data_IF_747651298335
#
_entry.id   IF_747651298335
#
_cell.length_a   1.000
_cell.length_b   1.000
_cell.length_c   1.000
_cell.angle_alpha   90.00
_cell.angle_beta   90.00
_cell.angle_gamma   90.00
#
_symmetry.space_group_name_H-M   'P 1'
#
loop_
_entity.id
_entity.type
_entity.pdbx_description
1 polymer ?
#
# COMPACT_ATOMS: atom_id res chain seq x y z
N UNK A 1 -5.54 0.25 10.43
CA UNK A 1 -4.51 0.69 9.11
C UNK A 1 -4.56 2.37 9.02
N UNK A 2 -3.36 2.73 9.12
CA UNK A 2 -3.52 4.01 7.98
C UNK A 2 -3.22 3.69 6.82
N UNK A 3 -4.00 4.96 6.41
CA UNK A 3 -4.12 4.79 4.24
C UNK A 3 -2.85 5.54 3.78
N UNK A 4 -2.49 5.23 2.90
CA UNK A 4 -1.03 5.80 2.17
C UNK A 4 -1.15 7.57 2.74
N UNK A 5 -2.24 7.88 2.06
CA UNK A 5 -2.83 9.37 2.64
C UNK A 5 -2.18 9.51 3.45
N UNK A 6 -2.73 9.19 4.91
CA UNK A 6 -2.71 9.79 6.34
C UNK A 6 -0.97 9.73 6.44
N UNK A 7 0.26 8.72 6.14
CA UNK A 7 0.95 8.44 6.09
C UNK A 7 1.76 10.02 5.55
N UNK A 8 1.30 10.17 4.05
CA UNK A 8 2.26 11.09 3.27
C UNK A 8 1.84 12.08 4.69
N UNK A 9 0.20 12.30 4.35
CA UNK A 9 0.15 13.73 5.10
C UNK A 9 1.11 14.10 6.32
N UNK A 10 0.99 13.23 7.48
CA UNK A 10 2.06 13.34 8.34
C UNK A 10 3.64 13.96 8.26
N UNK A 11 3.96 12.88 6.92
CA UNK A 11 5.81 13.20 6.54
C UNK A 11 5.46 14.56 5.91
N UNK A 12 4.60 15.04 5.19
CA UNK A 12 4.74 16.37 4.58
C UNK A 12 4.36 17.65 5.68
N UNK A 13 3.95 17.10 6.14
CA UNK A 13 3.40 18.30 7.39
C UNK A 13 4.77 18.11 8.73
N UNK A 14 5.68 17.21 8.77
CA UNK A 14 6.61 17.18 9.40
C UNK A 14 7.89 17.83 8.81
N UNK A 15 7.92 17.67 7.20
CA UNK A 15 8.82 18.00 6.46
C UNK A 15 8.34 19.70 6.19
N UNK A 16 7.24 20.11 6.27
CA UNK A 16 7.18 21.55 5.94
C UNK A 16 7.40 22.74 7.65
N UNK A 17 6.79 21.46 8.62
CA UNK A 17 7.27 22.06 9.98
C UNK A 17 9.41 21.98 10.06
N UNK A 18 10.20 21.22 9.55
CA UNK A 18 11.39 21.23 9.57
C UNK A 18 12.32 22.29 8.68
N UNK A 19 11.40 22.68 7.85
CA UNK A 19 12.35 23.25 6.43
C UNK A 19 11.65 24.59 6.56
N UNK A 20 10.60 24.77 7.67
CA UNK A 20 9.93 26.38 7.63
C UNK A 20 9.30 26.79 6.36
N UNK A 21 8.26 25.98 5.52
CA UNK A 21 7.99 26.26 5.04
C UNK A 21 6.28 26.88 5.29
N UNK A 22 5.81 27.64 3.93
CA UNK A 22 4.50 28.20 4.07
C UNK A 22 4.09 27.07 3.58
N UNK A 23 3.88 26.46 2.54
CA UNK A 23 3.24 24.89 2.33
C UNK A 23 4.09 24.23 1.81
N UNK A 24 3.63 23.31 1.56
CA UNK A 24 4.14 21.31 1.34
C UNK A 24 3.07 20.96 0.57
N UNK A 25 3.24 20.05 -0.60
CA UNK A 25 2.52 19.98 -1.85
C UNK A 25 3.06 18.62 -2.22
N UNK A 26 2.90 17.26 -2.40
CA UNK A 26 3.06 16.31 -3.16
C UNK A 26 2.59 15.94 -4.13
N UNK A 27 2.39 15.87 -5.55
CA UNK A 27 2.36 15.12 -6.94
C UNK A 27 3.20 14.39 -7.33
N UNK A 28 2.44 12.97 -7.46
CA UNK A 28 2.15 11.83 -7.63
C UNK A 28 2.22 11.19 -9.21
N UNK A 29 2.70 10.74 -10.02
CA UNK A 29 3.01 10.39 -11.25
C UNK A 29 2.27 9.24 -11.82
N UNK A 30 0.97 9.65 -12.57
CA UNK A 30 0.03 8.45 -13.02
C UNK A 30 0.77 8.35 -14.19
N UNK A 31 1.06 6.57 -14.36
CA UNK A 31 1.88 6.32 -15.91
C UNK A 31 0.85 6.36 -16.39
N UNK A 32 -0.19 5.90 -16.60
CA UNK A 32 -1.50 5.09 -17.21
C UNK A 32 -1.54 6.73 -18.58
N UNK A 33 -2.05 7.79 -17.58
CA UNK A 33 -2.53 9.09 -18.13
C UNK A 33 -1.62 10.21 -18.69
N UNK A 34 -0.35 10.08 -17.74
CA UNK A 34 0.98 10.76 -18.04
C UNK A 34 0.82 12.11 -17.38
N UNK A 35 -0.12 12.16 -15.96
CA UNK A 35 -0.47 13.26 -15.33
C UNK A 35 0.37 12.96 -14.33
N UNK A 36 0.50 14.43 -13.15
CA UNK A 36 0.61 14.80 -12.06
C UNK A 36 -0.81 14.93 -11.12
N UNK A 37 -0.34 13.54 -10.44
CA UNK A 37 -2.28 13.72 -9.29
C UNK A 37 -1.37 14.40 -8.17
N UNK A 38 -2.08 15.52 -7.60
CA UNK A 38 -1.80 16.30 -6.34
C UNK A 38 -3.14 15.83 -5.52
N UNK A 39 -2.70 15.25 -4.53
CA UNK A 39 -4.13 15.04 -2.94
C UNK A 39 -3.74 16.60 -2.54
N UNK A 40 -4.95 17.58 -2.70
CA UNK A 40 -4.94 18.84 -2.07
C UNK A 40 -6.01 18.42 -0.70
N UNK A 41 -6.08 18.75 0.85
CA UNK A 41 -6.86 18.53 1.68
C UNK A 41 -7.18 20.14 1.68
N UNK A 42 -8.39 20.27 1.61
CA UNK A 42 -8.93 21.77 2.22
C UNK A 42 -9.58 21.46 3.71
N UNK A 43 -9.86 22.39 4.43
CA UNK A 43 -10.41 22.38 5.42
C UNK A 43 -11.41 21.97 6.09
N UNK A 44 -12.08 21.25 5.15
CA UNK A 44 -13.66 21.07 5.08
C UNK A 44 -13.47 19.44 4.84
N UNK A 45 -12.74 18.29 4.85
CA UNK A 45 -12.27 17.00 4.82
C UNK A 45 -12.54 16.52 3.31
N UNK A 46 -13.21 17.38 2.32
CA UNK A 46 -12.75 16.78 0.79
C UNK A 46 -11.76 16.89 0.63
N UNK A 47 -11.19 16.04 -0.45
CA UNK A 47 -9.99 15.52 -1.36
C UNK A 47 -9.96 16.20 -2.52
N UNK A 48 -9.20 17.40 -2.57
CA UNK A 48 -9.59 17.68 -4.16
C UNK A 48 -8.00 17.26 -4.71
N UNK A 49 -8.78 15.86 -5.48
CA UNK A 49 -7.56 15.59 -6.93
C UNK A 49 -7.28 17.19 -7.61
N UNK A 50 -5.90 17.40 -7.85
CA UNK A 50 -5.88 18.52 -9.01
C UNK A 50 -4.80 17.55 -9.75
N UNK A 51 -5.29 17.43 -11.35
CA UNK A 51 -4.76 16.55 -12.47
C UNK A 51 -3.48 17.60 -13.25
N UNK A 52 -2.48 17.70 -13.58
CA UNK A 52 -1.58 18.30 -14.58
C UNK A 52 -0.59 17.34 -15.30
N UNK A 53 -0.91 18.16 -16.65
CA UNK A 53 0.71 17.30 -17.33
C UNK A 53 1.54 17.20 -17.28
N UNK A 54 2.72 16.19 -17.29
CA UNK A 54 4.14 15.84 -16.87
C UNK A 54 4.69 16.45 -17.15
N UNK A 55 4.35 17.54 -17.70
CA UNK A 55 5.71 17.90 -18.91
C UNK A 55 5.94 19.38 -18.52
N UNK A 56 4.73 20.12 -17.22
CA UNK A 56 4.70 21.62 -17.76
C UNK A 56 4.82 21.90 -15.86
N UNK A 57 5.49 22.92 -16.04
CA UNK A 57 5.70 23.77 -14.51
C UNK A 57 7.36 23.71 -13.93
N UNK A 58 7.77 23.88 -13.15
CA UNK A 58 8.78 23.73 -12.50
C UNK A 58 9.01 21.56 -11.91
N UNK A 59 7.43 21.34 -11.50
CA UNK A 59 7.30 20.08 -11.22
C UNK A 59 7.93 19.16 -12.28
N UNK A 60 6.92 19.80 -13.60
CA UNK A 60 7.68 19.00 -14.93
C UNK A 60 8.83 18.73 -15.44
N UNK A 61 9.64 19.75 -14.98
CA UNK A 61 10.91 19.91 -14.93
C UNK A 61 12.28 18.81 -13.92
N UNK A 62 11.56 19.27 -12.93
CA UNK A 62 12.25 18.40 -11.97
C UNK A 62 11.48 16.99 -12.34
N UNK A 63 10.83 16.67 -12.87
CA UNK A 63 10.32 14.76 -13.60
C UNK A 63 11.43 14.54 -14.48
N UNK A 64 11.63 15.63 -15.51
CA UNK A 64 12.51 15.40 -16.51
C UNK A 64 13.89 15.09 -16.07
N UNK A 65 14.18 16.23 -15.25
CA UNK A 65 15.74 16.44 -15.11
C UNK A 65 16.73 15.07 -14.45
N UNK A 66 15.27 15.02 -13.02
CA UNK A 66 15.38 14.23 -12.24
C UNK A 66 16.36 15.07 -10.82
N UNK A 67 16.63 16.81 -11.25
CA UNK A 67 17.35 17.31 -10.07
C UNK A 67 16.59 17.91 -9.43
N UNK A 68 17.07 18.58 -8.04
CA UNK A 68 16.37 19.27 -7.19
C UNK A 68 16.69 20.87 -8.07
N UNK A 69 15.31 21.36 -7.78
CA UNK A 69 14.57 23.11 -8.44
C UNK A 69 14.78 23.68 -7.20
N UNK A 70 15.44 24.71 -6.88
CA UNK A 70 15.74 25.67 -5.48
C UNK A 70 15.38 27.44 -6.49
N UNK A 71 13.99 27.69 -6.61
CA UNK A 71 13.77 28.68 -7.01
C UNK A 71 13.75 29.78 -5.87
N UNK A 72 14.85 30.67 -6.54
CA UNK A 72 14.82 32.01 -5.40
C UNK A 72 13.88 33.11 -5.75
N UNK A 73 13.53 33.09 -6.83
CA UNK A 73 12.51 33.20 -6.97
C UNK A 73 11.14 32.80 -8.58
N UNK A 74 10.30 32.52 -7.49
CA UNK A 74 9.29 31.24 -8.62
C UNK A 74 8.86 32.15 -10.01
N UNK A 75 8.53 33.60 -9.68
CA UNK A 75 8.13 33.84 -11.30
C UNK A 75 8.99 34.52 -12.10
N UNK A 76 10.50 34.15 -11.58
CA UNK A 76 11.80 35.01 -12.81
C UNK A 76 11.98 33.00 -13.33
N UNK A 77 11.57 31.76 -12.29
CA UNK A 77 11.98 30.69 -12.94
C UNK A 77 10.97 30.52 -14.41
N UNK A 78 12.35 29.82 -15.29
CA UNK A 78 11.54 29.82 -16.91
C UNK A 78 9.95 28.89 -17.12
N UNK A 79 10.71 27.72 -16.12
CA UNK A 79 9.45 26.42 -16.03
C UNK A 79 8.36 26.61 -15.20
N UNK A 80 8.52 28.16 -14.38
CA UNK A 80 7.14 28.26 -13.45
C UNK A 80 5.88 28.78 -14.03
N UNK A 81 5.10 27.60 -13.52
CA UNK A 81 3.51 27.87 -14.19
C UNK A 81 2.49 28.10 -12.66
N UNK A 82 1.78 29.04 -13.01
CA UNK A 82 1.23 29.30 -11.86
C UNK A 82 -0.05 28.32 -11.55
N UNK A 83 -0.64 28.20 -12.74
CA UNK A 83 -1.67 27.29 -12.35
C UNK A 83 -1.02 25.62 -11.70
N UNK A 84 0.34 25.44 -11.80
CA UNK A 84 0.46 23.95 -11.61
C UNK A 84 1.65 24.13 -10.30
N UNK A 85 2.74 24.68 -10.25
CA UNK A 85 3.57 25.08 -9.21
C UNK A 85 2.44 25.96 -8.55
N UNK A 86 1.39 26.85 -8.46
CA UNK A 86 0.45 27.64 -7.31
C UNK A 86 -0.14 27.14 -6.34
N UNK A 87 -0.37 27.34 -5.46
CA UNK A 87 -1.42 27.28 -4.89
C UNK A 87 -2.55 28.45 -4.87
N UNK A 88 -3.92 27.92 -4.63
CA UNK A 88 -5.03 28.85 -4.65
C UNK A 88 -5.11 29.79 -3.35
N UNK A 89 -5.23 31.64 -3.98
CA UNK A 89 -5.19 32.40 -2.15
C UNK A 89 -3.61 32.38 -2.32
N UNK A 90 -2.51 32.54 -2.93
CA UNK A 90 -0.84 32.36 -2.21
C UNK A 90 0.03 32.79 -3.34
N UNK A 91 0.56 33.72 -2.90
CA UNK A 91 1.47 34.29 -3.22
C UNK A 91 2.65 33.39 -3.37
N UNK A 92 3.34 32.68 -4.39
CA UNK A 92 4.33 32.14 -4.94
C UNK A 92 5.84 32.57 -5.20
N UNK A 93 6.10 33.00 -3.83
CA UNK A 93 7.61 33.72 -3.82
C UNK A 93 8.82 32.82 -4.16
N UNK A 94 9.00 31.53 -3.31
CA UNK A 94 9.97 30.68 -3.40
C UNK A 94 9.64 29.21 -3.38
N UNK A 95 10.34 28.86 -4.24
CA UNK A 95 9.73 27.59 -4.44
C UNK A 95 10.87 25.99 -4.20
N UNK A 96 11.16 25.65 -3.49
CA UNK A 96 12.49 24.22 -3.52
C UNK A 96 11.28 22.74 -3.68
N UNK A 97 11.62 22.34 -5.49
CA UNK A 97 10.93 21.10 -5.46
C UNK A 97 12.19 20.07 -6.15
N UNK A 98 11.62 18.71 -5.59
CA UNK A 98 12.58 18.10 -5.39
C UNK A 98 11.89 16.56 -5.84
N UNK A 99 12.75 15.42 -6.57
CA UNK A 99 11.56 14.29 -7.27
C UNK A 99 11.60 13.73 -5.62
N UNK A 100 10.85 12.56 -5.99
CA UNK A 100 10.31 11.92 -4.96
C UNK A 100 10.61 10.11 -5.86
N UNK A 101 12.00 9.30 -5.42
CA UNK A 101 12.21 8.59 -6.37
C UNK A 101 12.42 6.92 -5.47
N UNK A 102 12.01 6.22 -6.41
CA UNK A 102 11.97 4.66 -6.65
C UNK A 102 12.96 3.97 -7.24
N UNK A 103 13.02 2.50 -6.79
CA UNK A 103 14.20 1.62 -7.07
C UNK A 103 14.20 1.79 -9.07
N UNK A 104 12.82 2.06 -9.05
CA UNK A 104 12.81 2.23 -10.60
C UNK A 104 12.61 3.62 -11.32
N UNK A 105 12.24 4.25 -10.94
CA UNK A 105 12.72 5.58 -11.10
C UNK A 105 11.82 6.58 -10.64
N UNK A 106 11.50 7.86 -11.08
CA UNK A 106 10.90 8.79 -10.18
C UNK A 106 9.28 8.67 -9.79
N UNK A 107 9.12 8.82 -9.05
CA UNK A 107 7.35 8.40 -8.71
C UNK A 107 6.68 9.91 -7.93
N UNK A 108 7.02 10.69 -8.21
CA UNK A 108 6.33 11.51 -7.74
C UNK A 108 7.44 13.31 -7.59
N UNK A 109 7.07 14.27 -6.96
CA UNK A 109 7.96 15.16 -6.90
C UNK A 109 6.82 15.77 -5.72
N UNK A 110 8.10 16.08 -4.75
CA UNK A 110 7.69 17.34 -3.28
C UNK A 110 7.93 18.52 -4.20
N UNK A 111 7.13 19.58 -3.17
CA UNK A 111 7.16 20.63 -3.44
C UNK A 111 6.86 21.83 -2.50
N UNK A 112 8.21 22.49 -2.06
CA UNK A 112 7.91 23.39 -0.63
C UNK A 112 7.68 25.02 -1.20
N UNK A 113 6.71 25.87 -0.91
CA UNK A 113 6.24 26.80 -1.20
C UNK A 113 6.82 28.27 -0.21
N UNK A 114 7.25 29.44 -0.31
CA UNK A 114 7.43 30.44 0.19
C UNK A 114 8.36 30.04 1.93
N UNK A 115 9.50 30.36 1.69
CA UNK A 115 10.11 29.88 3.30
C UNK A 115 9.89 30.62 4.07
N UNK A 116 9.54 30.77 5.51
CA UNK A 116 9.44 31.65 6.58
C UNK A 116 10.64 31.54 7.21
N UNK A 117 10.74 33.28 7.57
CA UNK A 117 12.02 33.67 8.10
C UNK A 117 12.69 33.96 7.73
N UNK A 118 12.97 33.39 6.61
CA UNK A 118 14.38 33.48 5.74
C UNK A 118 14.14 33.72 4.01
N UNK A 119 14.81 34.72 3.35
CA UNK A 119 14.37 34.89 2.10
C UNK A 119 14.38 33.85 0.82
N UNK A 120 14.50 33.37 1.07
CA UNK A 120 14.70 31.76 -0.02
C UNK A 120 15.38 30.71 0.99
N UNK A 121 14.85 29.31 0.24
CA UNK A 121 15.59 28.15 0.53
C UNK A 121 17.11 28.38 0.74
N UNK A 122 17.98 27.43 1.59
CA UNK A 122 19.30 27.62 1.62
C UNK A 122 19.82 26.21 0.90
N UNK A 123 21.09 26.01 1.23
CA UNK A 123 21.73 24.31 0.72
C UNK A 123 21.63 23.39 1.66
N UNK A 124 21.34 23.70 2.83
CA UNK A 124 20.71 22.98 3.92
C UNK A 124 19.42 22.44 3.87
N UNK A 125 18.87 23.31 3.54
CA UNK A 125 17.21 22.88 3.11
C UNK A 125 16.64 22.24 1.91
N UNK A 126 17.99 22.14 1.27
CA UNK A 126 18.27 21.63 -0.06
C UNK A 126 18.07 19.57 0.37
N UNK A 127 19.66 19.87 1.15
CA UNK A 127 19.82 18.13 1.44
C UNK A 127 18.63 18.07 2.84
N UNK A 128 18.34 18.05 2.96
CA UNK A 128 16.98 18.11 4.18
C UNK A 128 15.46 17.53 3.36
N UNK A 129 15.17 18.33 2.33
CA UNK A 129 14.15 18.16 1.53
C UNK A 129 14.67 17.02 0.37
N UNK A 130 16.11 16.30 0.51
CA UNK A 130 16.19 15.31 -0.50
C UNK A 130 16.39 14.05 0.86
N UNK A 131 16.97 13.97 1.82
CA UNK A 131 16.89 13.44 3.10
C UNK A 131 14.93 12.79 3.12
N UNK A 132 14.24 13.69 2.93
CA UNK A 132 12.76 13.41 2.98
C UNK A 132 12.57 12.38 1.83
N UNK A 133 12.63 13.17 0.36
CA UNK A 133 11.93 12.47 -0.46
C UNK A 133 12.61 10.85 -0.50
N UNK A 134 13.73 10.71 -0.05
CA UNK A 134 13.95 9.11 0.07
C UNK A 134 12.87 8.40 1.04
N UNK A 135 12.40 9.10 2.13
CA UNK A 135 11.80 8.56 3.32
C UNK A 135 10.56 8.24 2.47
N UNK A 136 9.53 9.59 1.63
CA UNK A 136 8.53 9.50 0.71
C UNK A 136 8.41 8.38 0.17
N UNK A 137 9.40 8.13 -0.67
CA UNK A 137 10.14 7.06 -1.72
C UNK A 137 9.50 5.63 -0.91
N UNK A 138 9.82 5.37 0.10
CA UNK A 138 10.05 4.35 0.73
C UNK A 138 8.63 3.65 1.38
N UNK A 139 7.93 5.04 1.94
CA UNK A 139 6.67 5.51 2.44
C UNK A 139 5.64 4.78 1.11
N UNK A 140 5.75 5.21 0.25
CA UNK A 140 4.93 5.48 -0.55
C UNK A 140 4.67 3.89 -1.53
N UNK A 141 5.78 3.20 -1.36
CA UNK A 141 6.04 1.90 -1.79
C UNK A 141 5.48 0.55 -1.34
N UNK A 142 6.38 1.13 0.14
CA UNK A 142 5.41 0.17 1.13
C UNK A 142 3.89 0.18 1.17
N UNK A 143 3.16 1.13 0.34
CA UNK A 143 1.84 1.30 0.84
C UNK A 143 1.17 0.35 -0.45
N UNK A 144 1.62 0.75 -1.59
CA UNK A 144 1.44 -0.03 -3.13
C UNK A 144 1.70 -0.95 -2.57
N UNK A 145 3.12 -1.78 -2.05
CA UNK A 145 3.23 -3.18 -2.32
C UNK A 145 1.76 -3.67 -1.15
N UNK A 146 1.85 -3.33 -0.16
CA UNK A 146 0.73 -3.79 1.14
C UNK A 146 -0.44 -3.61 0.44
N UNK A 147 -0.91 -2.60 -0.08
CA UNK A 147 -2.49 -2.53 -0.76
C UNK A 147 -2.65 -3.65 -1.66
N UNK A 148 -1.84 -4.05 -2.55
CA UNK A 148 -1.26 -5.57 -3.17
C UNK A 148 -1.63 -6.46 -2.64
N UNK A 149 -0.99 -6.72 -1.44
CA UNK A 149 -1.18 -7.83 -1.01
C UNK A 149 -2.17 -8.03 -0.37
N UNK A 150 -3.14 -7.00 0.10
CA UNK A 150 -4.57 -7.34 0.80
C UNK A 150 -5.35 -7.33 -0.15
N UNK A 151 -5.40 -7.25 -1.33
CA UNK A 151 -5.82 -7.55 -2.75
C UNK A 151 -5.92 -9.08 -2.80
N UNK A 152 -4.97 -9.61 -3.36
CA UNK A 152 -4.20 -10.98 -2.98
C UNK A 152 -4.88 -11.53 -2.04
N UNK A 153 -4.55 -11.18 -1.06
CA UNK A 153 -5.18 -12.12 0.19
C UNK A 153 -6.40 -11.97 0.08
N UNK A 154 -7.68 -11.16 -0.01
CA UNK A 154 -9.04 -10.76 0.11
C UNK A 154 -9.29 -11.45 -1.26
N UNK A 155 -8.92 -11.85 -2.46
CA UNK A 155 -9.32 -12.52 -3.59
C UNK A 155 -8.84 -13.89 -3.65
N UNK A 156 -7.97 -14.17 -2.54
CA UNK A 156 -7.63 -15.74 -2.05
C UNK A 156 -9.20 -15.98 -1.02
N UNK A 157 -9.03 -16.01 -0.41
CA UNK A 157 -9.98 -15.76 0.94
C UNK A 157 -11.39 -16.07 0.34
N UNK A 158 -11.71 -15.23 -0.65
CA UNK A 158 -12.79 -15.13 -1.51
C UNK A 158 -13.03 -16.73 -2.04
N UNK A 159 -11.91 -16.85 -2.94
CA UNK A 159 -11.52 -18.05 -3.74
C UNK A 159 -11.72 -19.46 -3.05
N UNK A 160 -11.22 -19.65 -1.86
CA UNK A 160 -11.02 -20.56 -0.58
C UNK A 160 -12.52 -20.72 -0.15
N UNK A 161 -13.09 -19.94 0.19
CA UNK A 161 -14.93 -19.57 0.68
C UNK A 161 -15.82 -20.56 -0.57
N UNK A 162 -15.37 -19.73 -1.58
CA UNK A 162 -16.33 -20.78 -2.58
C UNK A 162 -16.00 -21.98 -2.48
N UNK A 163 -15.01 -23.10 -2.26
CA UNK A 163 -14.50 -24.08 -2.80
C UNK A 163 -14.24 -24.71 -1.36
N UNK A 164 -14.94 -24.15 -0.18
CA UNK A 164 -15.34 -24.73 1.36
C UNK A 164 -16.48 -24.77 0.88
N UNK A 165 -17.44 -24.06 0.21
CA UNK A 165 -18.90 -24.25 0.53
C UNK A 165 -19.98 -25.29 0.00
N UNK A 166 -19.13 -26.02 -1.09
CA UNK A 166 -18.87 -27.55 -1.92
C UNK A 166 -18.54 -28.36 -0.97
N UNK A 167 -17.39 -28.16 -0.11
CA UNK A 167 -16.86 -29.30 0.42
C UNK A 167 -17.61 -29.53 1.98
N UNK A 168 -18.58 -28.58 2.35
CA UNK A 168 -18.87 -28.53 4.01
C UNK A 168 -19.86 -29.79 4.00
N UNK A 169 -19.21 -30.07 5.12
CA UNK A 169 -19.35 -31.42 5.71
C UNK A 169 -20.63 -30.66 6.41
N UNK A 170 -21.60 -31.50 6.34
CA UNK A 170 -22.96 -31.43 7.02
C UNK A 170 -22.77 -31.87 8.50
N UNK A 171 -23.75 -30.59 9.79
CA UNK A 171 -23.10 -30.60 11.19
C UNK A 171 -23.60 -31.78 11.51
N UNK A 172 -24.31 -32.67 11.33
CA UNK A 172 -25.44 -33.92 11.25
C UNK A 172 -24.39 -34.97 10.92
N UNK A 173 -23.89 -34.76 9.85
CA UNK A 173 -22.83 -35.66 9.89
C UNK A 173 -21.22 -35.76 10.67
N UNK A 174 -20.89 -34.85 10.91
CA UNK A 174 -19.63 -34.67 12.33
C UNK A 174 -20.02 -35.03 13.23
N UNK A 175 -21.85 -34.73 13.64
CA UNK A 175 -22.13 -35.75 14.94
C UNK A 175 -22.41 -36.59 14.44
N UNK A 176 -22.74 -37.47 13.74
CA UNK A 176 -22.47 -39.30 13.78
C UNK A 176 -21.38 -39.54 13.71
N UNK A 177 -20.36 -38.87 13.30
CA UNK A 177 -19.05 -39.72 13.43
C UNK A 177 -18.48 -39.51 15.00
N UNK A 178 -18.75 -38.55 15.54
CA UNK A 178 -18.40 -37.99 16.85
C UNK A 178 -19.18 -39.15 17.77
N UNK A 179 -20.18 -39.68 17.72
CA UNK A 179 -20.93 -40.22 18.43
C UNK A 179 -21.23 -41.43 18.08
N UNK A 180 -20.30 -42.03 16.95
CA UNK A 180 -20.62 -43.11 16.20
C UNK A 180 -20.28 -44.58 17.73
N UNK A 181 -20.63 -45.27 17.74
CA UNK A 181 -20.34 -45.62 19.02
C UNK A 181 -19.98 -47.42 18.15
N UNK A 182 -20.32 -47.56 17.46
CA UNK A 182 -20.15 -48.69 16.44
C UNK A 182 -18.94 -49.54 17.02
N UNK A 183 -19.13 -51.15 16.96
CA UNK A 183 -17.87 -52.04 16.87
C UNK A 183 -17.10 -51.50 15.28
N UNK A 184 -16.37 -50.69 15.08
CA UNK A 184 -15.51 -50.44 14.10
C UNK A 184 -13.92 -51.60 14.37
N UNK A 185 -14.10 -52.28 14.14
CA UNK A 185 -12.82 -53.33 14.10
C UNK A 185 -12.42 -54.49 13.23
N UNK A 186 -11.68 -53.78 12.67
CA UNK A 186 -11.33 -54.79 11.32
C UNK A 186 -10.22 -55.78 11.76
N UNK A 187 -10.54 -57.62 12.09
CA UNK A 187 -9.47 -57.69 12.08
C UNK A 187 -8.18 -57.89 11.82
N UNK A 188 -8.18 -57.20 10.67
CA UNK A 188 -6.36 -57.38 9.95
C UNK A 188 -6.06 -55.87 9.58
N UNK A 189 -6.79 -55.14 10.33
CA UNK A 189 -6.76 -53.32 9.78
C UNK A 189 -4.99 -53.10 10.30
N UNK A 190 -4.29 -53.82 11.36
CA UNK A 190 -2.99 -53.33 11.20
C UNK A 190 -2.33 -54.09 10.44
N UNK A 191 -2.56 -55.20 9.65
CA UNK A 191 -1.65 -55.84 8.82
C UNK A 191 -1.01 -55.16 7.45
N UNK A 192 -0.15 -55.27 6.88
CA UNK A 192 0.34 -54.44 5.88
C UNK A 192 -0.31 -55.28 4.58
N UNK A 193 -1.26 -56.47 4.61
CA UNK A 193 -1.47 -57.06 3.26
C UNK A 193 -2.91 -57.00 3.64
N UNK A 194 -3.60 -55.93 4.63
CA UNK A 194 -5.16 -55.39 4.49
C UNK A 194 -5.11 -54.80 3.52
N UNK A 195 -6.61 -54.73 2.79
CA UNK A 195 -7.34 -53.98 1.31
C UNK A 195 -8.29 -53.42 2.13
N UNK A 196 -8.11 -51.94 1.64
CA UNK A 196 -8.77 -50.97 2.72
C UNK A 196 -10.07 -51.05 1.96
N UNK A 197 -10.14 -51.36 0.88
CA UNK A 197 -11.80 -51.34 -0.01
C UNK A 197 -12.36 -52.30 0.40
N UNK A 198 -12.53 -53.12 1.20
CA UNK A 198 -13.04 -54.00 1.90
C UNK A 198 -13.68 -53.59 3.00
N UNK A 199 -13.12 -52.17 2.89
CA UNK A 199 -14.50 -51.52 4.36
C UNK A 199 -15.81 -50.95 4.13
N UNK A 200 -16.81 -50.74 4.64
CA UNK A 200 -17.96 -49.58 3.68
C UNK A 200 -17.38 -48.42 3.78
N UNK A 201 -17.59 -47.42 2.70
CA UNK A 201 -17.31 -46.32 2.38
C UNK A 201 -17.75 -45.21 3.43
N UNK A 202 -19.27 -45.63 3.93
CA UNK A 202 -19.61 -44.59 4.95
C UNK A 202 -18.91 -44.79 6.00
N UNK A 203 -18.06 -45.72 6.54
CA UNK A 203 -17.63 -46.02 7.79
C UNK A 203 -15.95 -45.90 7.61
N UNK A 204 -15.87 -45.30 6.60
CA UNK A 204 -14.22 -44.90 6.69
C UNK A 204 -13.77 -44.59 7.49
N UNK A 205 -14.67 -42.90 7.43
CA UNK A 205 -14.58 -41.50 8.44
C UNK A 205 -14.31 -42.06 10.30
N UNK A 206 -15.07 -43.27 9.93
CA UNK A 206 -14.80 -43.90 12.15
C UNK A 206 -13.55 -44.32 12.22
N UNK A 207 -13.18 -45.45 11.03
CA UNK A 207 -12.10 -46.30 11.21
C UNK A 207 -10.63 -45.46 11.04
N UNK A 208 -10.88 -43.62 10.24
CA UNK A 208 -9.70 -42.90 10.33
C UNK A 208 -9.76 -42.52 11.95
N UNK A 209 -10.86 -42.05 12.40
CA UNK A 209 -11.02 -41.35 13.45
C UNK A 209 -10.09 -42.07 14.46
N UNK A 210 -10.59 -43.66 14.42
CA UNK A 210 -9.95 -44.54 15.36
C UNK A 210 -8.00 -44.81 15.36
N UNK A 211 -7.97 -44.49 13.80
CA UNK A 211 -6.39 -44.94 13.86
C UNK A 211 -5.61 -44.20 14.68
N UNK A 212 -6.22 -42.46 14.31
CA UNK A 212 -5.82 -41.30 15.41
C UNK A 212 -5.74 -41.66 16.55
N UNK A 213 -6.76 -42.16 17.26
CA UNK A 213 -6.97 -42.58 18.67
C UNK A 213 -5.96 -43.61 18.68
N UNK A 214 -5.61 -44.89 18.18
CA UNK A 214 -4.52 -46.09 18.57
C UNK A 214 -2.91 -44.83 18.47
N UNK A 215 -3.18 -44.14 17.80
CA UNK A 215 -1.78 -43.26 17.77
C UNK A 215 -1.39 -42.54 18.81
N UNK A 216 -2.19 -42.50 19.67
CA UNK A 216 -2.58 -41.65 20.66
C UNK A 216 -2.63 -40.05 20.32
N UNK A 217 -3.03 -39.27 19.21
CA UNK A 217 -3.32 -37.96 19.05
C UNK A 217 -4.70 -38.05 19.24
N UNK A 218 -5.56 -38.46 20.15
CA UNK A 218 -6.93 -37.80 21.18
C UNK A 218 -6.96 -37.04 21.95
N UNK A 219 -5.80 -36.06 22.25
CA UNK A 219 -5.37 -35.25 23.44
C UNK A 219 -5.61 -33.83 22.84
#
# INVERSE_FOLDING_TARGET
VASLDTLLQIAMEQAKKLIKAEYCSVMLVDVERMELVESCYKLDKEVIERRFPLNVGIAGYVIQSGSVVNAKSAKEHPAFDPTIDGFPGIDCKTILCFPIREQTGIIGVGQLINKIGDPYFDGMDEEMALAFSIYCGVCIMHSVVYQKIQEAHIRNTLANELVMYHMKVSDGEVSRILECTGFHNHPHLSSLHFNPRALPMRELPCYAVKMFKDLGFDK
#
